data_IF_876488348758
#
_entry.id   IF_876488348758
#
_cell.length_a   1.000
_cell.length_b   1.000
_cell.length_c   1.000
_cell.angle_alpha   90.00
_cell.angle_beta   90.00
_cell.angle_gamma   90.00
#
_symmetry.space_group_name_H-M   'P 1'
#
loop_
_entity.id
_entity.type
_entity.pdbx_description
1 polymer ?
#
# COMPACT_ATOMS: atom_id res chain seq x y z
N UNK A 1 -8.38 -27.00 1.47
CA UNK A 1 -6.88 -26.67 2.37
C UNK A 1 -6.21 -25.73 1.55
N UNK A 2 -5.91 -24.57 2.70
CA UNK A 2 -5.79 -23.47 2.64
C UNK A 2 -3.83 -23.73 2.72
N UNK A 3 -3.44 -22.63 1.55
CA UNK A 3 -1.86 -22.16 1.57
C UNK A 3 -1.66 -21.35 2.71
N UNK A 4 0.09 -21.74 3.61
CA UNK A 4 0.54 -20.93 3.72
C UNK A 4 0.63 -20.00 3.16
N UNK A 5 0.39 -18.15 4.26
CA UNK A 5 0.68 -17.14 3.20
C UNK A 5 1.73 -16.40 3.63
N UNK A 6 2.74 -15.76 3.79
CA UNK A 6 3.94 -15.25 4.34
C UNK A 6 3.65 -13.56 3.82
N UNK A 7 3.98 -12.87 5.22
CA UNK A 7 4.59 -11.36 4.91
C UNK A 7 5.91 -11.19 4.92
N UNK A 8 6.69 -10.59 3.59
CA UNK A 8 7.88 -11.35 3.60
C UNK A 8 8.46 -9.64 3.52
N UNK A 9 8.33 -8.61 3.51
CA UNK A 9 8.91 -7.38 4.04
C UNK A 9 8.07 -6.40 4.61
N UNK A 10 8.33 -5.69 5.26
CA UNK A 10 7.71 -4.06 5.48
C UNK A 10 8.93 -3.12 5.83
N UNK A 11 7.90 -2.31 5.74
CA UNK A 11 8.32 -0.33 5.76
C UNK A 11 7.68 0.47 6.47
N UNK A 12 7.84 1.37 6.71
CA UNK A 12 7.48 2.52 7.44
C UNK A 12 7.83 3.60 7.39
N UNK A 13 7.37 4.86 7.11
CA UNK A 13 7.60 6.14 7.38
C UNK A 13 7.74 6.29 8.65
N UNK A 14 8.31 7.76 9.13
CA UNK A 14 8.45 8.11 10.56
C UNK A 14 7.09 8.58 11.08
N UNK A 15 6.61 8.76 11.90
CA UNK A 15 5.09 9.14 12.21
C UNK A 15 5.51 10.73 12.69
N UNK A 16 4.46 11.48 11.85
CA UNK A 16 3.74 13.12 12.02
C UNK A 16 3.11 13.25 13.13
N UNK A 17 2.97 14.65 13.60
CA UNK A 17 2.17 15.24 14.14
C UNK A 17 0.99 15.92 12.84
N UNK A 18 0.32 16.51 13.49
CA UNK A 18 -0.99 17.58 12.85
C UNK A 18 0.08 18.38 12.87
N UNK A 19 -0.05 18.97 11.29
CA UNK A 19 0.51 20.03 10.54
C UNK A 19 2.51 20.13 11.35
N UNK A 20 2.51 18.87 11.12
CA UNK A 20 4.15 18.87 11.77
C UNK A 20 5.06 18.58 10.47
N UNK A 21 6.06 17.91 10.59
CA UNK A 21 7.01 17.53 10.24
C UNK A 21 6.88 16.92 8.50
N UNK A 22 5.69 16.33 8.31
CA UNK A 22 5.32 15.35 7.26
C UNK A 22 4.54 16.27 6.41
N UNK A 23 3.75 17.76 6.83
CA UNK A 23 2.48 17.91 6.36
C UNK A 23 2.70 18.29 4.59
N UNK A 24 3.79 19.05 4.66
CA UNK A 24 4.33 18.90 3.08
C UNK A 24 4.16 17.65 2.12
N UNK A 25 4.05 16.38 2.74
CA UNK A 25 4.51 15.51 1.74
C UNK A 25 2.83 14.72 1.90
N UNK A 26 2.33 14.18 0.39
CA UNK A 26 1.21 13.96 0.16
C UNK A 26 0.98 12.46 0.74
N UNK A 27 -0.33 12.00 1.31
CA UNK A 27 -0.26 10.61 1.62
C UNK A 27 0.50 9.73 0.51
N UNK A 28 -0.52 9.99 -0.65
CA UNK A 28 0.61 8.52 -1.67
C UNK A 28 1.85 9.17 -2.05
N UNK A 29 2.39 9.96 -1.37
CA UNK A 29 3.90 9.88 -1.59
C UNK A 29 4.61 9.10 -0.31
N UNK A 30 3.53 9.40 1.13
CA UNK A 30 4.13 8.38 1.99
C UNK A 30 4.08 7.12 1.52
N UNK A 31 3.22 6.62 0.75
CA UNK A 31 2.50 5.53 0.65
C UNK A 31 3.63 4.64 -0.32
N UNK A 32 4.15 6.13 -1.17
CA UNK A 32 5.46 5.26 -2.39
C UNK A 32 6.03 4.73 -1.51
N UNK A 33 6.90 5.57 -0.68
CA UNK A 33 7.96 5.86 0.31
C UNK A 33 8.30 3.60 0.77
N UNK A 34 6.57 3.99 1.41
CA UNK A 34 7.35 2.52 2.10
C UNK A 34 6.57 1.33 1.06
N UNK A 35 5.69 1.52 0.07
CA UNK A 35 5.89 0.92 -0.89
C UNK A 35 7.22 -0.14 -1.94
N UNK A 36 7.96 1.09 -1.97
CA UNK A 36 9.14 0.69 -2.43
C UNK A 36 10.35 0.54 -1.32
N UNK A 37 10.30 1.06 -0.28
CA UNK A 37 11.51 0.34 0.96
C UNK A 37 10.54 -1.65 1.33
N UNK A 38 9.53 -1.37 1.50
CA UNK A 38 9.10 -2.63 1.32
C UNK A 38 9.39 -3.67 0.24
N UNK A 39 9.02 -3.49 -0.98
CA UNK A 39 9.48 -4.51 -2.07
C UNK A 39 11.44 -4.48 -1.97
N UNK A 40 11.81 -3.73 -1.43
CA UNK A 40 13.39 -3.58 -2.06
C UNK A 40 14.18 -4.68 -0.74
N UNK A 41 13.47 -4.33 0.50
CA UNK A 41 13.29 -5.23 1.39
C UNK A 41 13.30 -6.79 1.02
N UNK A 42 12.12 -6.82 0.52
CA UNK A 42 11.54 -8.08 0.51
C UNK A 42 12.44 -8.52 -1.02
N UNK A 43 13.43 -8.36 -1.49
CA UNK A 43 14.31 -8.68 -2.47
C UNK A 43 13.48 -8.76 -3.58
N UNK A 44 12.35 -7.98 -3.93
CA UNK A 44 11.40 -8.15 -4.99
C UNK A 44 11.59 -7.38 -6.67
N UNK A 45 11.11 -7.98 -7.52
CA UNK A 45 11.30 -6.37 -8.26
C UNK A 45 9.74 -6.33 -8.28
N UNK A 46 9.72 -4.94 -8.50
CA UNK A 46 8.55 -4.16 -8.80
C UNK A 46 7.30 -4.91 -9.89
N UNK A 47 7.73 -4.97 -10.56
CA UNK A 47 7.54 -6.23 -11.63
C UNK A 47 6.79 -7.62 -11.17
N UNK A 48 6.85 -8.14 -10.24
CA UNK A 48 6.53 -9.12 -9.80
C UNK A 48 5.12 -8.99 -9.03
N UNK A 49 5.37 -7.95 -8.91
CA UNK A 49 3.79 -7.49 -7.92
C UNK A 49 2.09 -7.62 -8.62
N UNK A 50 1.28 -8.45 -8.15
CA UNK A 50 0.24 -8.85 -8.61
C UNK A 50 -1.06 -7.70 -8.68
N UNK A 51 -1.17 -7.37 -7.16
CA UNK A 51 -2.28 -6.23 -6.96
C UNK A 51 -1.64 -4.96 -5.46
N UNK A 52 -2.36 -4.64 -5.39
CA UNK A 52 -1.83 -3.28 -4.59
C UNK A 52 -2.78 -3.40 -3.81
N UNK A 53 -3.30 -3.15 -2.34
CA UNK A 53 -4.36 -3.21 -1.89
C UNK A 53 -3.55 -2.16 -0.59
N UNK A 54 -4.17 -0.51 -0.26
CA UNK A 54 -3.70 0.13 0.65
C UNK A 54 -4.46 0.97 1.58
N UNK A 55 -4.64 1.00 2.64
CA UNK A 55 -5.49 1.77 3.36
C UNK A 55 -5.22 2.91 3.50
N UNK A 56 -6.23 4.33 3.12
CA UNK A 56 -6.51 5.29 3.41
C UNK A 56 -7.23 6.07 4.41
N UNK A 57 -7.57 6.66 5.30
CA UNK A 57 -8.78 7.26 5.93
C UNK A 57 -9.19 8.26 5.71
N UNK A 58 -8.18 9.05 4.95
CA UNK A 58 -8.52 10.43 4.73
C UNK A 58 -8.51 10.48 3.57
N UNK A 59 -8.63 10.38 2.07
CA UNK A 59 -8.81 10.58 0.87
C UNK A 59 -9.22 11.92 0.16
N UNK A 60 -9.76 12.95 1.06
CA UNK A 60 -9.98 14.19 1.02
C UNK A 60 -8.93 14.88 -0.17
N UNK A 61 -8.93 15.84 -1.12
CA UNK A 61 -8.13 16.16 -1.87
C UNK A 61 -7.07 15.54 -2.21
N UNK A 62 -7.09 14.22 -2.47
CA UNK A 62 -5.75 13.50 -2.65
C UNK A 62 -6.04 12.87 -4.03
N UNK A 63 -7.15 13.62 -5.20
CA UNK A 63 -7.41 13.08 -6.37
C UNK A 63 -8.02 11.65 -6.24
N UNK A 64 -7.75 10.96 -7.17
CA UNK A 64 -8.00 9.81 -7.76
C UNK A 64 -7.36 8.83 -6.92
N UNK A 65 -7.88 7.86 -6.18
CA UNK A 65 -7.03 6.27 -6.01
C UNK A 65 -6.10 6.55 -5.57
N UNK A 66 -6.28 7.06 -4.21
CA UNK A 66 -4.74 7.33 -3.77
C UNK A 66 -3.57 5.92 -3.33
N UNK A 67 -4.49 4.83 -3.94
CA UNK A 67 -3.71 3.37 -3.79
C UNK A 67 -3.00 3.61 -5.36
N UNK A 68 -3.69 3.76 -5.85
CA UNK A 68 -3.14 4.23 -7.35
C UNK A 68 -1.64 5.04 -7.55
N UNK A 69 -1.60 5.89 -7.10
CA UNK A 69 -0.91 6.94 -6.94
C UNK A 69 0.09 6.70 -6.04
N UNK A 70 0.17 6.19 -5.01
CA UNK A 70 1.27 5.61 -4.18
C UNK A 70 2.27 4.19 -5.17
N UNK A 71 1.28 3.05 -5.46
CA UNK A 71 2.26 2.63 -6.55
C UNK A 71 2.78 2.93 -7.69
N UNK A 72 2.18 3.68 -8.50
CA UNK A 72 2.94 4.33 -9.73
C UNK A 72 4.08 5.36 -9.02
N UNK A 73 3.98 6.02 -8.06
CA UNK A 73 5.13 6.73 -7.38
C UNK A 73 6.22 5.79 -7.38
N UNK A 74 5.66 4.12 -6.66
CA UNK A 74 6.62 3.44 -6.12
C UNK A 74 7.18 2.53 -7.34
N UNK A 75 6.73 2.78 -8.54
CA UNK A 75 7.25 2.48 -9.53
C UNK A 75 6.81 0.72 -9.84
N UNK A 76 5.54 0.32 -9.18
CA UNK A 76 4.86 -0.48 -9.48
C UNK A 76 4.04 -0.53 -11.03
N UNK A 77 3.96 -1.67 -11.94
CA UNK A 77 3.88 -1.46 -13.49
C UNK A 77 2.38 -0.78 -13.66
N UNK A 78 2.16 -0.50 -14.68
CA UNK A 78 0.42 0.06 -15.02
C UNK A 78 -0.26 -0.90 -14.81
N UNK A 79 -0.17 -1.95 -15.59
CA UNK A 79 -0.64 -3.04 -15.45
C UNK A 79 -1.55 -3.53 -14.25
N UNK A 80 -0.62 -2.97 -13.00
CA UNK A 80 -1.02 -3.68 -11.56
C UNK A 80 -2.31 -2.96 -11.13
N UNK A 81 -3.63 -4.02 -11.07
CA UNK A 81 -4.76 -3.02 -10.03
C UNK A 81 -3.98 -2.40 -8.43
N UNK A 82 -4.62 -1.26 -8.29
CA UNK A 82 -4.89 -1.03 -7.18
C UNK A 82 -6.20 -0.47 -6.55
N UNK A 83 -6.34 -0.59 -4.99
CA UNK A 83 -7.69 -0.95 -4.85
C UNK A 83 -7.12 0.05 -3.28
N UNK A 84 -8.08 1.24 -2.77
CA UNK A 84 -7.89 2.06 -1.91
C UNK A 84 -8.52 1.27 -0.62
N UNK A 85 -8.39 1.63 0.54
CA UNK A 85 -9.36 0.91 1.92
C UNK A 85 -9.84 2.08 2.51
N UNK A 86 -10.67 1.75 2.41
CA UNK A 86 -11.44 2.58 4.16
C UNK A 86 -12.00 2.00 5.28
N UNK A 87 -11.19 1.82 6.42
CA UNK A 87 -12.37 0.85 7.47
C UNK A 87 -11.76 1.41 8.68
N UNK A 88 -11.67 3.09 8.71
CA UNK A 88 -11.51 4.47 9.54
C UNK A 88 -9.88 3.64 10.08
N UNK A 89 -9.56 3.34 11.39
CA UNK A 89 -8.83 3.01 12.15
C UNK A 89 -8.15 1.65 11.54
N UNK A 90 -8.65 0.73 11.50
CA UNK A 90 -8.36 -0.39 10.69
C UNK A 90 -8.26 -0.51 9.03
N UNK A 91 -7.80 0.36 8.27
CA UNK A 91 -7.95 0.32 7.13
C UNK A 91 -6.64 -0.46 6.48
N UNK A 92 -5.30 0.16 7.17
CA UNK A 92 -4.30 -1.11 6.96
C UNK A 92 -4.64 -2.42 7.11
N UNK A 93 -4.63 -2.89 8.30
CA UNK A 93 -5.07 -4.23 8.50
C UNK A 93 -5.99 -4.94 7.87
N UNK A 94 -7.05 -3.70 7.28
CA UNK A 94 -8.64 -4.62 6.04
C UNK A 94 -7.44 -4.38 4.53
N UNK A 95 -6.75 -4.01 4.50
CA UNK A 95 -5.92 -4.14 2.92
C UNK A 95 -5.09 -5.06 3.08
N UNK A 96 -4.11 -5.58 4.11
CA UNK A 96 -3.90 -6.78 4.23
C UNK A 96 -4.63 -8.07 4.42
N UNK A 97 -5.95 -7.69 5.05
CA UNK A 97 -6.65 -9.37 4.54
C UNK A 97 -7.22 -9.31 3.64
N UNK A 98 -7.53 -7.93 3.23
CA UNK A 98 -7.80 -8.17 1.57
C UNK A 98 -6.86 -9.09 0.73
N UNK A 99 -5.60 -8.76 0.83
CA UNK A 99 -4.37 -9.15 0.11
C UNK A 99 -4.46 -10.37 0.41
N UNK A 100 -4.65 -11.52 1.19
CA UNK A 100 -4.57 -12.79 2.21
C UNK A 100 -6.06 -13.31 1.37
N UNK A 101 -6.90 -13.14 1.33
CA UNK A 101 -7.95 -13.28 0.71
C UNK A 101 -7.81 -13.15 -0.47
N UNK A 102 -7.25 -12.35 -1.36
CA UNK A 102 -6.97 -12.43 -2.55
C UNK A 102 -6.30 -13.57 -3.07
N UNK A 103 -4.95 -13.82 -2.68
CA UNK A 103 -4.07 -15.45 -2.67
C UNK A 103 -4.72 -16.25 -2.47
N UNK A 104 -5.94 -16.60 -1.11
CA UNK A 104 -6.42 -17.29 -0.90
C UNK A 104 -7.74 -17.74 -2.03
N UNK A 105 -8.32 -16.82 -3.09
CA UNK A 105 -9.28 -16.96 -3.84
C UNK A 105 -8.53 -17.29 -5.06
N UNK A 106 -6.95 -17.24 -4.78
CA UNK A 106 -6.36 -17.64 -6.60
C UNK A 106 -6.65 -16.16 -7.31
N UNK A 107 -7.01 -15.57 -6.93
CA UNK A 107 -7.04 -14.26 -7.66
C UNK A 107 -5.69 -13.27 -8.48
#
# INVERSE_FOLDING_TARGET
>A
MSEAIYIVGGARTPMGGLMGDLASVSAPQLGSTAIKAAVERANLDAAAIDEVFMGCVLPAGLKQCPARQAARYAGVPDHVGAVTVNKACGSGMQATIFGIDSIRAGT
#
